data_IF_350571493272
#
_entry.id   IF_350571493272
#
_cell.length_a   1.000
_cell.length_b   1.000
_cell.length_c   1.000
_cell.angle_alpha   90.00
_cell.angle_beta   90.00
_cell.angle_gamma   90.00
#
_symmetry.space_group_name_H-M   'P 1'
#
loop_
_entity.id
_entity.type
_entity.pdbx_description
1 polymer ?
#
# COMPACT_ATOMS: atom_id res chain seq x y z
N UNK A 1 -27.56 9.80 0.47
CA UNK A 1 -26.39 8.57 0.23
C UNK A 1 -25.47 9.02 -0.25
N UNK A 2 -24.82 10.10 0.49
CA UNK A 2 -23.24 11.00 -0.31
C UNK A 2 -22.12 10.29 0.67
N UNK A 3 -21.68 9.78 1.32
CA UNK A 3 -20.71 9.28 2.72
C UNK A 3 -20.09 8.03 2.04
N UNK A 4 -20.37 7.48 0.93
CA UNK A 4 -19.91 6.05 0.31
C UNK A 4 -18.85 6.88 -0.33
N UNK A 5 -19.02 7.83 -1.71
CA UNK A 5 -17.98 8.11 -2.64
C UNK A 5 -16.73 8.72 -2.06
N UNK A 6 -16.71 9.67 -1.28
CA UNK A 6 -15.80 10.22 -0.42
C UNK A 6 -14.70 9.06 0.56
N UNK A 7 -15.03 8.30 1.02
CA UNK A 7 -14.54 7.19 1.31
C UNK A 7 -13.58 6.15 0.61
N UNK A 8 -14.35 6.07 -0.81
CA UNK A 8 -13.61 5.39 -1.66
C UNK A 8 -12.62 5.73 -2.39
N UNK A 9 -12.68 6.91 -2.77
CA UNK A 9 -11.70 7.85 -3.61
C UNK A 9 -10.66 8.17 -2.41
N UNK A 10 -10.88 8.50 -1.35
CA UNK A 10 -9.64 8.68 -0.24
C UNK A 10 -8.83 7.23 0.01
N UNK A 11 -9.67 5.76 -0.20
CA UNK A 11 -8.84 4.54 -0.35
C UNK A 11 -8.03 4.12 -1.85
N UNK A 12 -8.51 4.77 -2.83
CA UNK A 12 -7.45 4.45 -3.94
C UNK A 12 -6.63 5.29 -4.50
N UNK A 13 -6.67 6.74 -3.82
CA UNK A 13 -5.40 7.27 -3.65
C UNK A 13 -4.07 6.92 -2.35
N UNK A 14 -4.82 6.41 -1.17
CA UNK A 14 -3.74 5.84 -0.36
C UNK A 14 -3.25 4.84 -0.77
N UNK A 15 -4.03 3.96 -1.94
CA UNK A 15 -3.78 2.70 -1.96
C UNK A 15 -2.47 3.02 -3.00
N UNK A 16 -2.96 3.97 -3.86
CA UNK A 16 -1.56 3.96 -5.34
C UNK A 16 -0.14 4.53 -4.29
N UNK A 17 -0.28 5.70 -3.74
CA UNK A 17 0.76 6.00 -2.63
C UNK A 17 1.63 4.90 -2.22
N UNK A 18 0.53 3.81 -1.33
CA UNK A 18 1.60 2.73 -0.42
C UNK A 18 2.56 2.25 -1.87
N UNK A 19 1.86 1.88 -2.94
CA UNK A 19 2.51 1.31 -4.43
C UNK A 19 3.90 2.01 -4.48
N UNK A 20 3.66 3.31 -4.64
CA UNK A 20 4.88 4.55 -4.72
C UNK A 20 5.96 4.12 -4.22
N UNK A 21 5.57 4.21 -2.73
CA UNK A 21 6.39 4.01 -1.71
C UNK A 21 6.89 2.88 -1.29
N UNK A 22 6.55 2.18 -1.62
CA UNK A 22 6.87 0.86 -1.72
C UNK A 22 7.81 0.41 -3.03
N UNK A 23 7.89 0.99 -3.54
CA UNK A 23 8.75 0.96 -4.72
C UNK A 23 9.89 1.89 -4.80
N UNK A 24 9.87 3.29 -4.02
CA UNK A 24 10.67 4.24 -4.63
C UNK A 24 11.32 4.22 -3.30
N UNK A 25 11.11 4.06 -1.93
CA UNK A 25 11.87 3.95 -0.96
C UNK A 25 12.71 2.73 -0.42
N UNK A 26 12.78 2.84 0.67
CA UNK A 26 13.94 1.87 1.97
C UNK A 26 12.88 1.88 3.02
N UNK A 27 12.38 2.83 3.13
CA UNK A 27 11.10 2.47 4.03
C UNK A 27 10.78 1.18 4.53
N UNK A 28 10.58 1.00 5.99
CA UNK A 28 9.57 0.16 6.06
C UNK A 28 7.72 -0.15 5.89
N UNK A 29 7.41 -1.14 5.76
CA UNK A 29 6.10 -1.20 5.63
C UNK A 29 5.60 -0.96 6.75
N UNK A 30 6.51 -0.96 7.64
CA UNK A 30 5.43 -0.23 9.26
C UNK A 30 5.40 1.44 9.17
N UNK A 31 6.27 1.92 8.96
CA UNK A 31 6.72 3.48 8.90
C UNK A 31 5.63 4.43 7.59
N UNK A 32 5.80 3.24 6.43
CA UNK A 32 4.21 3.69 4.92
C UNK A 32 3.36 3.73 5.51
N UNK A 33 2.84 2.53 6.60
CA UNK A 33 1.33 2.63 6.93
C UNK A 33 1.42 3.94 7.86
N UNK A 34 1.85 4.34 8.88
CA UNK A 34 1.75 5.74 9.18
C UNK A 34 1.57 6.54 8.34
N UNK A 35 2.44 6.66 7.57
CA UNK A 35 2.99 8.20 6.73
C UNK A 35 1.42 8.34 5.63
N UNK A 36 0.76 7.64 5.32
CA UNK A 36 -0.67 7.26 4.60
C UNK A 36 -1.13 7.04 5.90
N UNK A 37 -1.23 7.46 6.80
CA UNK A 37 -2.97 7.64 7.45
C UNK A 37 -3.03 6.46 8.07
N UNK A 38 -2.39 5.07 8.61
CA UNK A 38 -2.60 4.08 9.40
C UNK A 38 -2.44 3.95 10.68
N UNK A 39 -2.96 3.89 12.22
CA UNK A 39 -2.49 4.22 12.95
C UNK A 39 -2.01 2.30 13.67
N UNK A 40 -2.15 1.45 12.47
CA UNK A 40 -2.30 0.28 13.09
C UNK A 40 -1.58 -0.73 11.38
N UNK A 41 0.06 -0.60 11.53
CA UNK A 41 0.75 -1.87 10.54
C UNK A 41 -0.29 -2.81 9.91
N UNK A 42 -0.60 -3.60 10.53
CA UNK A 42 -1.25 -4.62 10.37
C UNK A 42 -2.57 -4.84 9.98
N UNK A 43 -3.37 -3.37 9.91
CA UNK A 43 -4.99 -2.95 9.19
C UNK A 43 -4.13 -2.60 7.87
N UNK A 44 -2.93 -2.11 7.98
CA UNK A 44 -2.58 -1.23 6.57
C UNK A 44 -2.39 -2.86 5.77
N UNK A 45 -2.06 -3.77 6.08
CA UNK A 45 -1.05 -5.05 5.46
C UNK A 45 -2.60 -6.04 5.06
N UNK A 46 -3.80 -5.46 5.81
CA UNK A 46 -4.75 -6.52 5.50
C UNK A 46 -5.66 -5.60 4.53
N UNK A 47 -5.78 -3.98 4.65
CA UNK A 47 -6.08 -3.04 3.79
C UNK A 47 -5.87 -3.20 2.35
N UNK A 48 -3.82 -3.49 2.32
CA UNK A 48 -3.18 -3.50 1.16
C UNK A 48 -3.60 -4.98 0.49
N UNK A 49 -3.33 -6.21 1.19
CA UNK A 49 -4.09 -7.60 0.74
C UNK A 49 -5.60 -7.86 0.31
N UNK A 50 -6.21 -7.04 0.90
CA UNK A 50 -7.39 -6.81 -0.11
C UNK A 50 -7.28 -6.62 -1.31
N UNK A 51 -6.63 -5.64 -1.46
CA UNK A 51 -6.57 -4.58 -2.30
C UNK A 51 -6.26 -4.88 -4.07
N UNK A 52 -4.89 -5.71 -3.46
CA UNK A 52 -3.63 -6.21 -4.39
C UNK A 52 -3.48 -7.36 -4.34
N UNK A 53 -3.93 -8.33 -3.61
CA UNK A 53 -4.08 -9.82 -3.52
C UNK A 53 -3.08 -10.53 -2.75
N UNK A 54 -1.87 -9.58 -2.65
CA UNK A 54 -1.02 -9.99 -1.94
C UNK A 54 -0.38 -9.16 -0.76
N UNK A 55 0.45 -9.56 0.14
CA UNK A 55 0.70 -8.72 1.33
C UNK A 55 1.87 -7.26 0.94
N UNK A 56 2.26 -6.03 1.99
CA UNK A 56 3.11 -5.12 1.35
C UNK A 56 4.36 -5.12 0.71
N UNK A 57 5.02 -6.68 2.03
CA UNK A 57 6.76 -6.73 1.58
C UNK A 57 6.83 -7.92 0.83
N UNK A 58 5.64 -8.77 0.50
CA UNK A 58 5.96 -9.58 -0.77
C UNK A 58 5.24 -9.14 -2.21
N UNK A 59 4.73 -8.08 -2.24
CA UNK A 59 4.54 -7.24 -3.41
C UNK A 59 5.74 -6.61 -3.96
N UNK A 60 6.30 -5.58 -2.72
CA UNK A 60 7.87 -4.81 -2.97
C UNK A 60 8.37 -5.81 -3.52
N UNK A 61 8.79 -7.18 -2.73
CA UNK A 61 9.96 -7.84 -3.39
C UNK A 61 9.57 -8.54 -4.75
N UNK A 62 8.43 -8.88 -5.18
CA UNK A 62 8.07 -9.23 -6.57
C UNK A 62 8.67 -8.27 -7.43
N UNK A 63 7.64 -7.19 -7.42
CA UNK A 63 8.37 -5.56 -8.17
C UNK A 63 9.97 -5.45 -8.23
N UNK A 64 10.20 -5.45 -7.40
CA UNK A 64 12.27 -5.24 -7.47
C UNK A 64 12.50 -6.63 -8.09
N UNK A 65 11.98 -7.42 -8.29
CA UNK A 65 12.68 -8.81 -8.57
C UNK A 65 12.52 -8.71 -10.60
N UNK A 66 10.99 -8.09 -10.81
CA UNK A 66 10.46 -8.18 -11.80
C UNK A 66 11.44 -6.96 -12.55
N UNK A 67 11.74 -6.32 -11.96
CA UNK A 67 12.39 -4.55 -12.35
C UNK A 67 13.85 -5.06 -12.88
N UNK A 68 14.63 -6.12 -12.22
CA UNK A 68 15.91 -6.93 -12.53
C UNK A 68 15.78 -7.73 -14.10
N UNK A 69 14.72 -7.63 -14.46
CA UNK A 69 14.59 -8.98 -15.63
C UNK A 69 14.27 -8.08 -17.30
N UNK A 70 14.44 -6.89 -17.08
CA UNK A 70 14.25 -6.02 -18.80
C UNK A 70 15.32 -5.12 -18.38
#
# INVERSE_FOLDING_TARGET
MLGSGVKRVASERRLLEAKRLLLFTVRTVEDIAYEIGFDDPAYFSRFFRERVGEAPAAWRRKQLQGADRT
#
